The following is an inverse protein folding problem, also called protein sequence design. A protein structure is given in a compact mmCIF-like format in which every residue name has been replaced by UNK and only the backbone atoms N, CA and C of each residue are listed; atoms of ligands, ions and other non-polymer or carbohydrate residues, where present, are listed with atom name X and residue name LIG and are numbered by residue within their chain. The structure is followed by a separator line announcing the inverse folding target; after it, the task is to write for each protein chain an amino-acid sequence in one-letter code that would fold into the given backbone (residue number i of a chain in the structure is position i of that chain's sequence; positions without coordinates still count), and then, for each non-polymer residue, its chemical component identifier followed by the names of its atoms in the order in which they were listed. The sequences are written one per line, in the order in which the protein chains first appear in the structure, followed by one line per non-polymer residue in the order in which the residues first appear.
data_IF_855545428519
#
_entry.id   IF_855545428519
#
_cell.length_a   1.000
_cell.length_b   1.000
_cell.length_c   1.000
_cell.angle_alpha   90.00
_cell.angle_beta   90.00
_cell.angle_gamma   90.00
#
_symmetry.space_group_name_H-M   'P 1'
#
loop_
_entity.id
_entity.type
_entity.pdbx_description
1 polymer ?
#
# COMPACT_ATOMS: atom_id res chain seq x y z
N UNK A 1 -12.38 -22.55 -10.95
CA UNK A 1 -10.92 -22.85 -10.43
C UNK A 1 -11.02 -23.85 -10.05
N UNK A 2 -10.22 -24.95 -10.30
CA UNK A 2 -9.71 -25.75 -9.21
C UNK A 2 -8.92 -25.59 -8.26
N UNK A 3 -9.44 -25.82 -6.78
CA UNK A 3 -8.81 -25.64 -5.45
C UNK A 3 -7.76 -26.07 -4.96
N UNK A 4 -6.77 -25.73 -5.78
CA UNK A 4 -5.57 -26.90 -5.27
C UNK A 4 -4.98 -26.54 -3.93
N UNK A 5 -4.96 -27.58 -3.30
CA UNK A 5 -4.90 -27.84 -1.93
C UNK A 5 -3.72 -27.44 -1.56
N UNK A 6 -2.38 -27.43 -2.11
CA UNK A 6 -1.09 -26.92 -1.68
C UNK A 6 -0.20 -26.00 -2.79
N UNK A 7 -0.33 -25.04 -1.60
CA UNK A 7 0.23 -23.94 -2.17
C UNK A 7 1.67 -24.39 -3.17
N UNK A 8 1.76 -23.99 -4.41
CA UNK A 8 2.57 -23.95 -4.98
C UNK A 8 4.34 -23.50 -4.58
N UNK A 9 5.33 -24.27 -4.98
CA UNK A 9 6.47 -24.01 -4.00
C UNK A 9 7.25 -23.13 -4.59
N UNK A 10 6.96 -22.52 -6.15
CA UNK A 10 7.18 -20.73 -6.38
C UNK A 10 6.89 -19.40 -5.25
N UNK A 11 5.35 -20.38 -4.46
CA UNK A 11 4.93 -19.07 -3.88
C UNK A 11 5.67 -19.42 -2.15
N UNK A 12 6.33 -20.46 -1.81
CA UNK A 12 6.94 -20.46 -0.59
C UNK A 12 8.29 -19.84 -0.84
N UNK A 13 8.81 -19.01 0.23
CA UNK A 13 9.79 -18.55 0.82
C UNK A 13 11.15 -19.11 1.12
N UNK A 14 12.29 -19.31 0.49
CA UNK A 14 13.07 -19.92 1.21
C UNK A 14 13.47 -19.64 2.33
N UNK A 15 13.96 -20.55 3.28
CA UNK A 15 14.52 -20.64 4.90
C UNK A 15 15.05 -19.90 5.04
N UNK A 16 15.84 -19.12 4.54
CA UNK A 16 16.72 -18.19 4.69
C UNK A 16 16.07 -16.69 4.21
N UNK A 17 15.17 -16.81 3.90
CA UNK A 17 14.41 -15.10 3.45
C UNK A 17 13.47 -15.00 4.30
N UNK A 18 12.97 -16.28 5.45
CA UNK A 18 11.59 -16.43 5.89
C UNK A 18 11.85 -15.52 7.06
N UNK A 19 11.21 -14.24 7.19
CA UNK A 19 10.85 -13.05 7.92
C UNK A 19 11.12 -13.47 9.30
N UNK A 20 12.09 -13.19 10.56
CA UNK A 20 12.11 -13.67 12.08
C UNK A 20 11.35 -13.52 12.78
N UNK A 21 10.51 -14.69 13.23
CA UNK A 21 9.64 -14.87 14.10
C UNK A 21 9.40 -13.88 14.79
N UNK A 22 10.40 -13.09 15.72
CA UNK A 22 10.65 -12.00 16.18
C UNK A 22 10.51 -10.31 15.86
N UNK A 23 9.27 -10.42 14.74
CA UNK A 23 9.77 -8.79 14.53
C UNK A 23 9.63 -7.82 15.39
N UNK A 24 10.82 -6.79 15.28
CA UNK A 24 11.10 -5.55 16.21
C UNK A 24 10.20 -4.30 15.51
N UNK A 25 9.73 -4.21 15.91
CA UNK A 25 7.85 -3.18 16.19
C UNK A 25 9.19 -1.70 15.88
N UNK A 26 8.67 -1.62 14.25
CA UNK A 26 9.16 -0.46 13.74
C UNK A 26 8.19 0.76 13.70
N UNK A 27 8.92 1.49 14.57
CA UNK A 27 8.25 3.11 14.69
C UNK A 27 8.51 3.80 13.64
N UNK A 28 7.45 3.64 12.59
CA UNK A 28 7.41 5.05 11.73
C UNK A 28 7.40 5.61 11.55
N UNK A 29 7.84 7.07 10.99
CA UNK A 29 7.55 8.33 11.42
C UNK A 29 6.27 8.73 10.67
N UNK A 30 5.43 9.57 11.72
CA UNK A 30 4.02 10.07 11.52
C UNK A 30 3.99 11.80 10.87
N UNK A 31 3.86 11.83 9.82
CA UNK A 31 3.87 13.39 9.78
C UNK A 31 2.80 14.19 9.14
N UNK A 32 2.41 15.29 10.08
CA UNK A 32 1.17 15.91 10.05
C UNK A 32 1.29 17.27 8.29
N UNK A 33 1.11 17.01 8.11
CA UNK A 33 1.09 18.72 6.58
C UNK A 33 0.24 19.41 6.97
N UNK A 34 -1.08 19.55 7.92
CA UNK A 34 -1.66 20.94 7.62
C UNK A 34 -0.23 22.31 8.07
N UNK A 35 0.16 21.99 8.75
CA UNK A 35 1.81 23.40 8.80
C UNK A 35 1.82 23.66 7.47
N UNK A 36 2.24 22.76 7.02
CA UNK A 36 2.29 23.19 5.17
C UNK A 36 1.67 23.68 4.29
N UNK A 37 -0.01 23.53 4.85
CA UNK A 37 -0.82 23.91 4.05
C UNK A 37 -0.90 25.46 4.54
N UNK A 38 -0.93 26.01 5.79
CA UNK A 38 -1.01 27.08 6.35
C UNK A 38 -0.34 28.40 5.96
N UNK A 39 -0.92 29.31 6.21
CA UNK A 39 -0.57 30.75 6.03
C UNK A 39 0.79 31.02 6.61
N UNK A 40 1.20 30.21 7.94
CA UNK A 40 2.28 30.27 8.60
C UNK A 40 3.56 29.76 8.46
N UNK A 41 4.71 30.77 8.32
CA UNK A 41 5.77 30.29 7.66
C UNK A 41 6.86 29.35 8.60
N UNK A 42 6.33 29.32 9.97
CA UNK A 42 7.30 28.67 11.18
C UNK A 42 6.75 26.95 10.73
N UNK A 43 5.41 27.08 10.62
CA UNK A 43 4.84 25.73 10.86
C UNK A 43 4.74 25.13 9.22
N UNK A 44 5.09 26.11 7.99
CA UNK A 44 5.65 25.23 7.06
C UNK A 44 6.75 24.81 7.19
N UNK A 45 7.78 25.29 7.55
CA UNK A 45 8.69 25.70 8.07
C UNK A 45 9.33 24.10 8.65
N UNK A 46 8.75 23.82 10.23
CA UNK A 46 8.19 22.45 10.82
C UNK A 46 8.17 21.21 10.50
N UNK A 47 7.02 21.41 9.27
CA UNK A 47 6.65 20.53 8.48
C UNK A 47 7.90 20.04 7.56
N UNK A 48 8.27 20.74 6.82
CA UNK A 48 9.25 20.28 6.36
C UNK A 48 10.52 19.97 7.02
N UNK A 49 11.27 20.19 7.85
CA UNK A 49 12.01 19.49 8.66
C UNK A 49 11.58 18.43 8.93
N UNK A 50 10.77 18.06 9.83
CA UNK A 50 9.99 16.77 10.09
C UNK A 50 10.19 15.65 8.88
N UNK A 51 9.60 15.89 7.75
CA UNK A 51 10.44 15.35 6.34
C UNK A 51 11.15 14.92 6.07
N UNK A 52 12.33 15.84 6.13
CA UNK A 52 14.05 15.81 5.95
C UNK A 52 14.27 14.79 6.66
N UNK A 53 13.74 14.83 8.00
CA UNK A 53 14.42 13.94 9.20
C UNK A 53 14.22 12.51 9.33
N UNK A 54 12.80 12.29 8.73
CA UNK A 54 12.07 11.24 8.09
C UNK A 54 13.18 10.82 7.18
N UNK A 55 13.05 11.10 6.28
CA UNK A 55 14.36 10.95 5.00
C UNK A 55 15.46 10.25 4.88
N UNK A 56 15.73 10.94 6.53
CA UNK A 56 17.52 10.61 6.56
C UNK A 56 17.70 9.54 7.69
N UNK A 57 16.67 9.47 8.13
CA UNK A 57 16.04 8.09 9.41
C UNK A 57 15.97 6.91 9.17
N UNK A 58 14.55 7.22 8.55
CA UNK A 58 13.76 5.91 8.40
C UNK A 58 13.46 5.13 6.54
N UNK A 59 13.99 6.39 5.68
CA UNK A 59 13.48 6.04 4.69
C UNK A 59 12.58 6.09 4.03
N UNK A 60 11.64 6.11 4.82
CA UNK A 60 9.61 5.66 4.99
C UNK A 60 9.02 6.15 6.11
N UNK A 61 7.81 7.04 5.72
CA UNK A 61 7.31 8.03 6.74
C UNK A 61 6.08 7.73 6.16
N UNK A 62 4.82 8.21 7.22
CA UNK A 62 3.05 7.76 7.58
C UNK A 62 3.24 9.48 6.90
N UNK A 63 1.93 9.86 6.36
CA UNK A 63 1.68 11.16 6.00
C UNK A 63 0.27 11.39 6.37
N UNK A 64 -0.48 12.36 7.19
CA UNK A 64 -1.62 13.06 7.54
C UNK A 64 -1.96 13.77 7.39
N UNK A 65 -3.24 14.68 6.75
CA UNK A 65 -3.33 16.08 6.45
C UNK A 65 -2.45 16.16 5.14
N UNK A 66 -2.57 15.55 4.32
CA UNK A 66 -1.93 15.49 2.96
C UNK A 66 -2.90 16.83 2.02
N UNK A 67 -3.96 16.48 2.39
CA UNK A 67 -4.63 17.48 1.51
C UNK A 67 -5.43 16.95 0.17
N UNK A 68 -5.56 15.42 0.20
CA UNK A 68 -6.47 14.96 -0.86
C UNK A 68 -7.31 14.61 0.01
N UNK A 69 -8.52 14.59 -1.21
CA UNK A 69 -10.09 14.33 -0.68
C UNK A 69 -10.23 13.55 -0.25
N UNK A 70 -10.59 12.89 0.14
CA UNK A 70 -11.35 11.58 1.25
C UNK A 70 -12.38 10.40 0.04
N UNK A 71 -13.12 11.63 -0.56
CA UNK A 71 -13.81 10.89 -1.46
C UNK A 71 -13.30 10.38 -3.00
N UNK A 72 -11.88 11.07 -3.36
CA UNK A 72 -10.80 10.37 -4.09
C UNK A 72 -10.37 9.33 -3.64
N UNK A 73 -9.66 9.46 -2.31
CA UNK A 73 -9.10 7.64 -1.80
C UNK A 73 -9.99 7.00 -1.96
N UNK A 74 -11.66 6.94 -1.89
CA UNK A 74 -12.54 6.19 -1.57
C UNK A 74 -12.91 5.92 -2.56
N UNK A 75 -13.14 6.10 -3.59
CA UNK A 75 -13.24 6.07 -4.91
C UNK A 75 -11.98 5.07 -5.89
N UNK A 76 -10.93 5.47 -5.47
CA UNK A 76 -10.04 4.81 -6.08
C UNK A 76 -9.89 3.39 -5.65
N UNK A 77 -10.09 3.19 -4.33
CA UNK A 77 -10.13 1.70 -3.41
C UNK A 77 -11.50 1.40 -4.06
N UNK A 78 -12.40 1.67 -4.45
CA UNK A 78 -13.21 1.02 -4.92
C UNK A 78 -13.13 0.46 -6.47
N UNK A 79 -13.20 1.66 -7.34
CA UNK A 79 -12.26 0.83 -8.21
C UNK A 79 -11.82 -0.02 -8.49
N UNK A 80 -10.17 -0.42 -7.53
CA UNK A 80 -9.40 -1.32 -7.31
C UNK A 80 -10.17 -2.70 -7.34
N UNK A 81 -10.97 -2.52 -5.84
CA UNK A 81 -11.97 -3.52 -5.79
C UNK A 81 -12.61 -3.93 -7.09
N UNK A 82 -13.57 -3.25 -7.59
CA UNK A 82 -14.70 -3.51 -8.71
C UNK A 82 -13.57 -4.27 -9.78
N UNK A 83 -12.31 -3.40 -10.05
CA UNK A 83 -11.28 -4.37 -11.47
C UNK A 83 -10.77 -5.63 -10.98
N UNK A 84 -10.27 -5.60 -9.84
CA UNK A 84 -9.70 -7.20 -9.30
C UNK A 84 -11.16 -8.56 -8.63
N UNK A 85 -12.25 -7.95 -9.01
CA UNK A 85 -13.44 -8.43 -8.39
C UNK A 85 -13.79 -9.23 -10.18
N UNK A 86 -13.32 -8.60 -11.31
CA UNK A 86 -13.76 -9.08 -12.89
C UNK A 86 -13.28 -10.48 -12.87
N UNK A 87 -14.06 -10.71 -14.04
CA UNK A 87 -13.50 -11.95 -14.39
C UNK A 87 -11.70 -12.44 -15.02
N UNK A 88 -11.18 -13.01 -14.73
CA UNK A 88 -9.74 -12.95 -15.39
C UNK A 88 -9.55 -12.71 -16.65
N UNK A 89 -10.47 -12.85 -17.33
CA UNK A 89 -10.70 -12.82 -19.09
C UNK A 89 -11.07 -11.06 -19.37
N UNK A 90 -11.41 -10.92 -18.28
CA UNK A 90 -11.25 -9.05 -18.71
C UNK A 90 -10.41 -8.60 -17.93
N UNK A 91 -9.74 -8.92 -16.61
CA UNK A 91 -8.73 -8.33 -16.41
C UNK A 91 -7.23 -8.57 -17.21
N UNK A 92 -7.58 -9.46 -17.63
CA UNK A 92 -6.19 -9.75 -18.65
C UNK A 92 -6.33 -8.95 -19.85
N UNK A 93 -7.28 -8.67 -20.52
CA UNK A 93 -7.37 -7.03 -21.40
C UNK A 93 -6.53 -5.68 -21.08
N UNK A 94 -6.06 -5.73 -19.40
CA UNK A 94 -5.08 -5.13 -19.03
C UNK A 94 -3.46 -5.42 -18.63
N UNK A 95 -3.41 -6.53 -19.60
CA UNK A 95 -2.09 -6.92 -19.21
C UNK A 95 -1.00 -6.42 -20.04
N UNK A 96 0.31 -6.34 -19.95
CA UNK A 96 1.39 -5.11 -20.65
C UNK A 96 2.25 -6.31 -22.09
N UNK A 97 2.54 -5.62 -23.01
CA UNK A 97 3.15 -6.11 -24.06
C UNK A 97 4.75 -5.80 -23.35
N UNK A 98 5.97 -6.76 -23.44
CA UNK A 98 7.26 -6.51 -23.10
C UNK A 98 7.62 -5.41 -23.88
N UNK A 99 7.93 -4.24 -22.61
CA UNK A 99 8.11 -3.08 -23.06
C UNK A 99 7.42 -2.11 -22.58
N UNK A 100 6.45 -2.05 -22.31
CA UNK A 100 5.28 -1.27 -21.83
C UNK A 100 5.86 -0.59 -20.32
N UNK A 101 5.40 0.63 -20.33
CA UNK A 101 6.25 1.27 -18.42
C UNK A 101 5.30 1.11 -17.54
N UNK A 102 3.72 1.41 -18.06
CA UNK A 102 2.39 1.34 -17.73
C UNK A 102 1.14 -0.15 -17.84
N UNK A 103 1.62 -0.25 -16.37
CA UNK A 103 0.10 -1.93 -16.39
C UNK A 103 0.96 -2.53 -15.00
N UNK A 104 -0.44 -3.22 -14.33
CA UNK A 104 -0.16 -4.10 -13.39
C UNK A 104 1.24 -5.16 -13.63
N UNK A 105 1.98 -5.33 -13.23
CA UNK A 105 3.35 -6.22 -13.14
C UNK A 105 2.37 -8.34 -13.27
N UNK A 106 2.37 -9.09 -13.92
CA UNK A 106 1.90 -10.38 -14.32
C UNK A 106 1.20 -11.42 -12.54
N UNK A 107 3.26 -10.90 -12.18
CA UNK A 107 3.38 -11.58 -11.03
C UNK A 107 2.96 -10.89 -9.70
N UNK A 108 2.36 -10.13 -10.02
CA UNK A 108 1.79 -9.07 -8.52
C UNK A 108 -0.04 -9.64 -8.60
N UNK A 109 -0.31 -10.32 -9.86
CA UNK A 109 -1.80 -10.52 -10.18
C UNK A 109 -2.05 -11.81 -9.91
N UNK A 110 -1.07 -13.03 -10.18
CA UNK A 110 -0.91 -14.36 -9.54
C UNK A 110 -1.14 -14.15 -7.80
N UNK A 111 0.05 -13.36 -7.05
CA UNK A 111 0.52 -13.38 -5.84
C UNK A 111 -0.29 -12.58 -5.01
N UNK A 112 -0.96 -11.44 -5.56
CA UNK A 112 -1.89 -10.64 -4.89
C UNK A 112 -3.07 -11.00 -4.50
N UNK A 113 -3.57 -11.69 -5.61
CA UNK A 113 -5.21 -12.20 -5.95
C UNK A 113 -5.51 -13.67 -4.24
N UNK A 114 -4.30 -14.00 -4.50
CA UNK A 114 -3.95 -15.52 -3.56
C UNK A 114 -4.43 -15.05 -1.65
N UNK A 115 -3.49 -13.55 -1.69
CA UNK A 115 -3.36 -13.13 -0.59
C UNK A 115 -4.48 -12.25 -0.18
N UNK A 116 -5.43 -11.23 -0.79
CA UNK A 116 -5.70 -10.13 -0.84
C UNK A 116 -7.16 -10.78 -0.32
N UNK A 117 -7.64 -11.69 -1.14
CA UNK A 117 -8.91 -12.54 -0.51
C UNK A 117 -8.96 -13.51 1.04
N UNK A 118 -7.40 -13.62 1.27
CA UNK A 118 -7.17 -13.94 2.71
C UNK A 118 -6.43 -13.43 3.66
N UNK A 119 -6.06 -12.30 3.78
CA UNK A 119 -5.94 -11.35 4.73
C UNK A 119 -6.41 -10.07 5.30
N UNK A 120 -8.05 -10.11 4.82
CA UNK A 120 -8.32 -8.72 4.74
C UNK A 120 -9.11 -8.44 5.61
N UNK A 121 -8.76 -9.13 6.71
CA UNK A 121 -9.17 -8.92 8.48
C UNK A 121 -8.48 -8.33 9.64
N UNK A 122 -7.44 -7.76 9.20
CA UNK A 122 -6.46 -7.25 10.23
C UNK A 122 -5.63 -6.32 9.95
N UNK A 123 -4.86 -6.11 8.92
CA UNK A 123 -4.11 -4.72 8.44
C UNK A 123 -4.51 -3.31 7.60
N UNK A 124 -5.77 -3.74 6.94
CA UNK A 124 -6.43 -2.74 6.57
C UNK A 124 -7.29 -2.00 7.34
N UNK A 125 -7.63 -2.64 8.19
CA UNK A 125 -8.85 -2.12 8.81
C UNK A 125 -8.07 -1.32 10.14
N UNK A 126 -6.97 -1.89 10.81
CA UNK A 126 -6.29 -1.02 11.47
C UNK A 126 -5.48 0.38 10.75
N UNK A 127 -5.14 0.13 9.63
CA UNK A 127 -4.92 1.05 8.75
C UNK A 127 -5.86 2.28 8.35
N UNK A 128 -7.24 1.79 7.75
CA UNK A 128 -8.56 2.53 7.17
C UNK A 128 -8.69 3.11 8.86
N UNK A 129 -8.84 2.52 9.90
CA UNK A 129 -9.15 3.55 11.31
C UNK A 129 -8.67 4.47 11.62
N UNK A 130 -7.05 4.78 11.10
CA UNK A 130 -6.62 5.66 11.07
C UNK A 130 -5.99 6.35 10.04
N UNK A 131 -6.98 6.31 9.30
CA UNK A 131 -6.81 7.08 7.88
C UNK A 131 -7.83 8.21 7.81
N UNK A 132 -9.24 7.88 9.08
CA UNK A 132 -9.78 8.75 9.45
C UNK A 132 -9.30 10.14 9.39
N UNK A 133 -7.91 10.30 9.63
CA UNK A 133 -7.09 11.57 10.16
C UNK A 133 -7.05 12.27 8.35
N UNK A 134 -7.87 12.35 8.21
CA UNK A 134 -7.48 13.70 7.15
C UNK A 134 -6.87 14.93 7.91
#
# INVERSE_FOLDING_TARGET
MKNESNIPTQYIWPDDEKPCVVAQELHIPLIDLRGFFSTDPAATQQASRLVGEACRSHDFFLVVNHGVDSNLISKAHHYMDTFFDMPLSENQKAQREIGDIVAMPTALLEGFLQSYLGKRHSLYDTLLNKTHLT
#
